data_IF_908014717314
#
_entry.id   IF_908014717314
#
_cell.length_a   1.000
_cell.length_b   1.000
_cell.length_c   1.000
_cell.angle_alpha   90.00
_cell.angle_beta   90.00
_cell.angle_gamma   90.00
#
_symmetry.space_group_name_H-M   'P 1'
#
loop_
_entity.id
_entity.type
_entity.pdbx_description
1 polymer ?
#
# COMPACT_ATOMS: atom_id res chain seq x y z
N UNK A 1 -1.64 -2.73 10.91
CA UNK A 1 -0.42 -3.20 9.91
C UNK A 1 1.06 -3.15 11.13
N UNK A 2 1.20 -4.42 11.07
CA UNK A 2 2.49 -4.39 11.68
C UNK A 2 3.04 -6.48 11.74
N UNK A 3 2.31 -6.67 10.23
CA UNK A 3 2.07 -8.72 10.07
C UNK A 3 3.13 -8.86 8.87
N UNK A 4 3.81 -9.91 8.86
CA UNK A 4 4.73 -10.18 8.24
C UNK A 4 4.67 -10.05 6.68
N UNK A 5 5.85 -9.47 5.89
CA UNK A 5 5.17 -9.22 4.28
C UNK A 5 5.09 -7.61 3.99
N UNK A 6 4.00 -7.12 5.18
CA UNK A 6 3.90 -5.77 4.88
C UNK A 6 5.31 -5.11 4.04
N UNK A 7 5.94 -4.98 4.62
CA UNK A 7 7.24 -4.19 3.89
C UNK A 7 7.96 -4.58 2.80
N UNK A 8 7.48 -5.96 2.68
CA UNK A 8 8.08 -6.53 1.06
C UNK A 8 6.86 -5.95 0.29
N UNK A 9 5.12 -5.62 0.40
CA UNK A 9 4.63 -4.83 -0.49
C UNK A 9 4.83 -3.43 -0.15
N UNK A 10 5.41 -2.78 0.79
CA UNK A 10 6.23 -1.38 0.70
C UNK A 10 6.68 -1.06 -0.50
N UNK A 11 8.22 -1.93 -0.24
CA UNK A 11 9.19 -1.97 -1.05
C UNK A 11 8.62 -2.38 -2.84
N UNK A 12 8.10 -3.35 -2.95
CA UNK A 12 7.45 -3.20 -4.57
C UNK A 12 6.83 -2.26 -4.90
N UNK A 13 6.36 -1.52 -3.99
CA UNK A 13 5.21 -0.43 -4.32
C UNK A 13 6.12 0.96 -4.89
N UNK A 14 7.19 0.56 -3.90
CA UNK A 14 7.91 2.03 -3.87
C UNK A 14 9.52 1.37 -5.38
N UNK A 15 9.26 0.79 -5.40
CA UNK A 15 9.96 0.04 -7.05
C UNK A 15 9.20 0.41 -7.79
N UNK A 16 7.99 -0.01 -8.02
CA UNK A 16 7.32 0.25 -8.96
C UNK A 16 6.98 1.52 -9.52
N UNK A 17 6.92 2.65 -8.27
CA UNK A 17 6.58 3.83 -8.83
C UNK A 17 8.19 4.13 -9.19
N UNK A 18 9.11 4.51 -8.48
CA UNK A 18 10.48 4.78 -8.86
C UNK A 18 10.65 4.02 -10.79
N UNK A 19 10.37 3.40 -10.46
CA UNK A 19 10.51 2.61 -12.18
C UNK A 19 9.80 2.74 -13.22
N UNK A 20 8.37 3.96 -12.59
CA UNK A 20 7.66 4.90 -14.02
C UNK A 20 7.76 5.89 -13.67
N UNK A 21 9.00 6.30 -13.50
CA UNK A 21 9.89 7.52 -13.29
C UNK A 21 9.38 8.84 -12.30
N UNK A 22 8.94 8.17 -11.46
CA UNK A 22 8.69 9.18 -10.30
C UNK A 22 10.44 9.45 -9.16
N UNK A 23 10.67 10.77 -9.32
CA UNK A 23 12.13 11.30 -8.11
C UNK A 23 11.73 9.73 -6.88
N UNK A 24 12.50 9.25 -6.31
CA UNK A 24 12.78 8.50 -5.24
C UNK A 24 12.17 9.21 -4.30
N UNK A 25 11.83 10.03 -3.82
CA UNK A 25 11.52 10.55 -2.78
C UNK A 25 9.68 10.64 -2.98
N UNK A 26 9.50 11.14 -4.02
CA UNK A 26 8.15 11.18 -4.46
C UNK A 26 7.37 9.89 -4.35
N UNK A 27 8.45 9.10 -4.98
CA UNK A 27 7.63 7.26 -4.89
C UNK A 27 7.73 7.36 -3.55
N UNK A 28 8.66 7.68 -2.54
CA UNK A 28 8.50 6.87 -1.45
C UNK A 28 7.34 7.58 -0.26
N UNK A 29 7.21 9.00 -0.52
CA UNK A 29 6.05 9.31 -0.31
C UNK A 29 4.76 9.05 -0.49
N UNK A 30 4.45 8.94 -2.05
CA UNK A 30 3.40 8.03 -1.96
C UNK A 30 3.05 6.71 -2.12
N UNK A 31 4.10 6.14 -2.21
CA UNK A 31 4.14 4.55 -1.77
C UNK A 31 4.02 4.40 -0.21
N UNK A 32 4.21 5.16 0.59
CA UNK A 32 3.77 4.91 1.86
C UNK A 32 2.54 5.28 2.39
N UNK A 33 2.06 6.71 1.69
CA UNK A 33 0.63 6.98 2.04
C UNK A 33 -0.54 5.79 1.04
N UNK A 34 -0.11 5.36 0.26
CA UNK A 34 -1.24 4.30 -0.65
C UNK A 34 -1.16 3.12 0.18
N UNK A 35 0.27 2.38 0.61
CA UNK A 35 0.43 1.71 1.35
C UNK A 35 -0.81 1.22 2.84
N UNK A 36 -0.73 2.66 3.16
CA UNK A 36 -1.43 2.94 4.53
C UNK A 36 -2.98 2.58 4.12
N UNK A 37 -3.23 3.55 3.01
CA UNK A 37 -4.51 3.78 2.77
C UNK A 37 -5.00 1.94 2.06
N UNK A 38 -4.67 1.40 1.98
CA UNK A 38 -4.71 0.10 1.39
C UNK A 38 -4.95 -0.77 2.73
N UNK A 39 -4.32 -0.75 3.34
CA UNK A 39 -3.85 -1.38 4.68
C UNK A 39 -5.76 -0.83 5.32
N UNK A 40 -6.00 0.32 5.69
CA UNK A 40 -7.01 0.73 6.51
C UNK A 40 -8.31 0.37 5.13
N UNK A 41 -8.37 0.25 3.99
CA UNK A 41 -9.26 -0.52 3.22
C UNK A 41 -9.29 -1.98 3.26
N UNK A 42 -8.77 -2.62 3.52
CA UNK A 42 -8.22 -3.78 3.54
C UNK A 42 -8.82 -4.53 5.66
N UNK A 43 -8.41 -3.70 6.58
CA UNK A 43 -8.89 -3.30 7.51
C UNK A 43 -10.47 -3.68 8.12
N UNK A 44 -11.16 -2.61 7.12
CA UNK A 44 -12.89 -2.65 7.22
C UNK A 44 -13.17 -4.01 6.99
N UNK A 45 -12.70 -5.22 6.22
CA UNK A 45 -13.19 -6.26 5.87
C UNK A 45 -12.73 -7.32 6.62
N UNK A 46 -11.58 -7.12 7.41
CA UNK A 46 -10.56 -8.55 7.47
C UNK A 46 -10.51 -7.72 9.38
N UNK A 47 -10.58 -6.68 9.42
CA UNK A 47 -10.54 -6.42 11.34
C UNK A 47 -8.46 -5.98 11.26
N UNK A 48 -8.26 -5.16 12.17
CA UNK A 48 -6.79 -4.69 11.69
C UNK A 48 -5.88 -6.14 12.55
N UNK A 49 -6.65 -6.71 13.33
CA UNK A 49 -5.56 -7.77 14.31
C UNK A 49 -5.61 -8.85 13.05
N UNK A 50 -6.57 -9.19 12.27
CA UNK A 50 -6.71 -10.26 11.05
C UNK A 50 -5.64 -9.52 9.66
N UNK A 51 -5.37 -8.66 9.36
CA UNK A 51 -4.95 -7.88 8.39
C UNK A 51 -3.35 -8.88 8.11
N UNK A 52 -3.78 -9.42 6.88
CA UNK A 52 -2.06 -9.58 6.19
C UNK A 52 -1.58 -9.14 4.99
N UNK A 53 -0.18 -9.32 5.04
CA UNK A 53 -0.28 -8.79 3.32
C UNK A 53 -0.83 -8.51 2.23
N UNK A 54 -1.71 -10.15 2.17
CA UNK A 54 -1.93 -10.22 1.25
C UNK A 54 -3.55 -9.34 0.81
N UNK A 55 -4.29 -9.03 2.26
CA UNK A 55 -5.31 -8.27 2.19
C UNK A 55 -4.91 -6.68 1.50
N UNK A 56 -3.55 -6.36 2.22
CA UNK A 56 -2.86 -4.95 1.81
C UNK A 56 -2.93 -5.06 0.13
N UNK A 57 -2.28 -6.03 -0.46
CA UNK A 57 -2.46 -6.11 -1.81
C UNK A 57 -4.16 -5.82 -2.86
N UNK A 58 -4.74 -6.67 -2.17
CA UNK A 58 -6.13 -6.86 -2.32
C UNK A 58 -6.88 -4.84 -2.37
N UNK A 59 -6.31 -4.30 -1.44
CA UNK A 59 -6.98 -3.03 -1.46
C UNK A 59 -6.08 -1.80 -2.07
N UNK A 60 -5.27 -2.18 -2.80
CA UNK A 60 -4.18 -1.24 -3.55
C UNK A 60 -4.66 -0.55 -4.62
N UNK A 61 -5.68 -1.58 -5.32
CA UNK A 61 -6.74 -0.67 -6.77
C UNK A 61 -7.33 0.24 -6.10
N UNK A 62 -8.18 0.01 -4.76
CA UNK A 62 -9.41 0.87 -4.19
C UNK A 62 -8.72 2.33 -3.62
N UNK A 63 -7.51 2.24 -3.25
CA UNK A 63 -6.25 3.33 -2.74
C UNK A 63 -6.09 3.95 -3.47
N UNK A 64 -5.65 3.32 -5.27
CA UNK A 64 -5.24 4.21 -6.26
C UNK A 64 -6.55 4.73 -6.71
N UNK A 65 -7.86 4.17 -6.84
CA UNK A 65 -8.82 4.76 -7.36
C UNK A 65 -9.66 6.20 -6.16
N UNK A 66 -9.34 5.60 -4.67
CA UNK A 66 -9.84 6.69 -3.93
C UNK A 66 -8.78 8.19 -4.03
N UNK A 67 -7.68 7.88 -4.45
CA UNK A 67 -6.58 9.28 -4.62
C UNK A 67 -6.46 9.69 -5.64
N UNK A 68 -7.05 8.97 -7.02
CA UNK A 68 -7.35 10.22 -7.91
C UNK A 68 -9.00 10.67 -8.05
N UNK A 69 -9.41 10.38 -6.69
CA UNK A 69 -10.86 11.21 -6.62
C UNK A 69 -10.43 12.37 -6.11
#
# INVERSE_FOLDING_TARGET
>A
MATAGTGDVLTGMIASLTGQNLPPLEASILGVYLHGLAGDIAAERTGEHSLIAGDIIEGIPDAFSRFRA
#
